data_IF_580195509597
#
_entry.id   IF_580195509597
#
_cell.length_a   1.000
_cell.length_b   1.000
_cell.length_c   1.000
_cell.angle_alpha   90.00
_cell.angle_beta   90.00
_cell.angle_gamma   90.00
#
_symmetry.space_group_name_H-M   'P 1'
#
loop_
_entity.id
_entity.type
_entity.pdbx_description
1 polymer ?
#
# COMPACT_ATOMS: atom_id res chain seq x y z
N UNK A 1 35.33 14.42 0.56
CA UNK A 1 34.34 15.31 1.54
C UNK A 1 33.44 14.78 1.26
N UNK A 2 32.40 13.95 1.86
CA UNK A 2 31.11 13.39 2.71
C UNK A 2 30.40 14.35 2.44
N UNK A 3 30.04 15.02 1.12
CA UNK A 3 28.35 15.68 1.24
C UNK A 3 27.45 15.42 2.66
N UNK A 4 27.32 16.10 3.96
CA UNK A 4 25.98 15.88 4.83
C UNK A 4 24.66 16.13 4.11
N UNK A 5 24.07 14.92 3.86
CA UNK A 5 22.40 15.11 3.55
C UNK A 5 21.63 15.95 4.25
N UNK A 6 21.74 17.04 3.50
CA UNK A 6 20.97 18.09 4.26
C UNK A 6 19.47 17.63 4.64
N UNK A 7 19.45 17.69 6.18
CA UNK A 7 18.37 17.04 6.58
C UNK A 7 17.22 18.09 5.84
N UNK A 8 16.19 17.74 5.70
CA UNK A 8 14.43 18.37 4.89
C UNK A 8 14.04 18.76 5.86
N UNK A 9 13.44 19.89 6.74
CA UNK A 9 12.51 19.59 7.62
C UNK A 9 11.05 19.42 7.09
N UNK A 10 10.33 18.70 7.13
CA UNK A 10 9.14 18.12 6.47
C UNK A 10 7.64 18.76 7.72
N UNK A 11 6.73 19.51 6.89
CA UNK A 11 5.77 19.70 7.42
C UNK A 11 4.62 19.39 7.06
N UNK A 12 3.72 19.14 8.00
CA UNK A 12 2.32 18.36 8.02
C UNK A 12 1.11 19.65 6.92
N UNK A 13 0.04 19.13 6.79
CA UNK A 13 -0.92 20.19 6.20
C UNK A 13 -1.16 21.00 7.42
N UNK A 14 -1.40 20.20 8.59
CA UNK A 14 -1.86 21.31 9.88
C UNK A 14 -0.87 22.39 10.21
N UNK A 15 0.05 22.07 10.18
CA UNK A 15 1.38 22.89 10.67
C UNK A 15 1.32 24.03 9.13
N UNK A 16 0.66 23.33 7.77
CA UNK A 16 0.81 24.48 6.65
C UNK A 16 -0.73 25.57 6.80
N UNK A 17 -1.42 25.01 7.03
CA UNK A 17 -2.72 25.65 7.43
C UNK A 17 -2.78 26.79 9.15
N UNK A 18 -2.22 26.05 9.56
CA UNK A 18 -2.23 27.26 11.23
C UNK A 18 -0.95 28.14 10.58
N UNK A 19 -0.38 27.99 10.02
CA UNK A 19 0.70 29.35 9.86
C UNK A 19 0.30 30.36 8.76
N UNK A 20 -0.55 29.81 7.89
CA UNK A 20 -0.81 30.40 6.38
C UNK A 20 -2.31 31.32 7.36
N UNK A 21 -2.78 30.66 7.83
CA UNK A 21 -4.14 31.41 9.04
C UNK A 21 -3.06 32.48 9.85
N UNK A 22 -2.76 32.17 10.42
CA UNK A 22 -1.60 33.17 11.19
C UNK A 22 -1.17 34.27 10.58
N UNK A 23 -0.16 33.82 9.13
CA UNK A 23 -0.37 34.92 8.88
C UNK A 23 -0.83 35.71 7.75
N UNK A 24 -2.33 35.08 7.50
CA UNK A 24 -3.56 36.35 7.70
C UNK A 24 -4.39 37.06 8.88
N UNK A 25 -4.08 36.66 9.79
CA UNK A 25 -4.87 36.84 10.75
C UNK A 25 -3.69 38.04 11.53
N UNK A 26 -2.32 37.86 11.02
CA UNK A 26 -1.60 39.36 11.64
C UNK A 26 -1.49 40.27 10.56
N UNK A 27 -2.36 40.40 9.74
CA UNK A 27 -1.99 41.28 9.13
C UNK A 27 -0.38 41.56 8.25
N UNK A 28 0.14 41.06 8.50
CA UNK A 28 1.44 41.16 8.56
C UNK A 28 1.87 41.27 6.91
N UNK A 29 1.84 42.86 6.22
CA UNK A 29 2.35 42.65 4.66
C UNK A 29 3.93 42.05 4.62
N UNK A 30 4.83 41.74 5.29
CA UNK A 30 6.35 41.64 5.18
C UNK A 30 6.52 40.17 5.76
N UNK A 31 5.68 38.95 4.26
CA UNK A 31 6.36 37.86 4.59
C UNK A 31 7.95 37.51 5.02
N UNK A 32 8.59 38.42 4.83
CA UNK A 32 9.96 38.00 5.42
C UNK A 32 10.85 37.64 6.47
N UNK A 33 10.09 39.04 7.44
CA UNK A 33 10.16 38.94 8.87
C UNK A 33 9.29 37.23 9.13
N UNK A 34 8.11 37.21 8.89
CA UNK A 34 7.52 36.30 9.31
C UNK A 34 8.05 34.72 8.70
N UNK A 35 8.81 34.49 7.73
CA UNK A 35 9.47 33.54 7.41
C UNK A 35 10.90 33.78 8.36
N UNK A 36 11.22 34.56 9.25
CA UNK A 36 12.40 34.61 9.84
C UNK A 36 12.04 34.27 11.11
N UNK A 37 10.52 34.65 11.49
CA UNK A 37 10.27 34.17 13.06
C UNK A 37 10.10 33.04 13.30
N UNK A 38 9.09 32.55 12.30
CA UNK A 38 8.62 30.82 11.89
C UNK A 38 9.62 29.82 11.47
N UNK A 39 10.56 30.96 11.22
CA UNK A 39 11.85 29.69 11.34
C UNK A 39 11.26 28.93 9.58
N UNK A 40 11.10 29.22 8.72
CA UNK A 40 10.68 28.33 7.55
C UNK A 40 11.98 29.52 6.33
N UNK A 41 12.50 28.28 5.54
CA UNK A 41 12.82 28.96 4.32
C UNK A 41 11.98 29.30 3.51
N UNK A 42 12.61 30.83 2.65
CA UNK A 42 11.58 31.38 1.96
C UNK A 42 10.87 31.00 1.08
N UNK A 43 11.94 29.97 0.18
CA UNK A 43 11.51 29.29 -0.66
C UNK A 43 10.33 28.71 -0.55
N UNK A 44 9.82 27.72 -0.02
CA UNK A 44 9.02 27.17 1.01
C UNK A 44 8.09 27.56 1.32
N UNK A 45 7.88 28.84 1.98
CA UNK A 45 6.79 29.74 2.34
C UNK A 45 6.04 29.89 0.86
N UNK A 46 7.13 30.52 -0.38
CA UNK A 46 6.33 31.05 -1.92
C UNK A 46 5.64 29.57 -2.01
N UNK A 47 6.52 28.80 -2.00
CA UNK A 47 5.54 27.33 -2.70
C UNK A 47 4.22 27.26 -1.90
N UNK A 48 3.63 27.59 -0.36
CA UNK A 48 2.91 27.44 -0.10
C UNK A 48 2.20 28.62 -0.31
N UNK A 49 2.20 29.61 -0.46
CA UNK A 49 1.54 30.85 -1.27
C UNK A 49 1.01 30.61 -2.41
N UNK A 50 1.48 30.23 -3.33
CA UNK A 50 1.31 29.91 -4.39
C UNK A 50 0.32 28.32 -4.56
N UNK A 51 -0.09 27.56 -3.65
CA UNK A 51 -0.95 26.85 -3.63
C UNK A 51 -1.76 26.72 -2.29
N UNK A 52 -2.45 28.13 -2.23
CA UNK A 52 -2.60 28.31 -0.41
C UNK A 52 -4.03 28.00 -0.69
N UNK A 53 -4.60 28.57 -1.96
CA UNK A 53 -6.14 27.86 -1.69
C UNK A 53 -6.31 26.19 -1.63
N UNK A 54 -5.52 25.74 -2.47
CA UNK A 54 -5.19 23.99 -2.69
C UNK A 54 -4.90 23.43 -1.25
N UNK A 55 -3.60 24.07 0.03
CA UNK A 55 -3.43 23.59 1.22
C UNK A 55 -4.87 23.88 2.01
N UNK A 56 -5.57 25.25 1.64
CA UNK A 56 -6.84 25.61 2.78
C UNK A 56 -8.18 24.62 2.45
N UNK A 57 -8.43 24.36 0.99
CA UNK A 57 -9.04 23.47 0.63
C UNK A 57 -9.21 21.79 0.67
N UNK A 58 -7.95 21.60 1.25
CA UNK A 58 -7.38 20.63 1.41
C UNK A 58 -8.32 19.28 2.56
N UNK A 59 -9.49 18.50 2.26
CA UNK A 59 -9.95 17.53 3.16
C UNK A 59 -9.59 16.87 4.42
N UNK A 60 -7.90 16.75 3.79
CA UNK A 60 -7.41 15.16 4.29
C UNK A 60 -6.73 16.07 5.49
N UNK A 61 -6.38 14.02 6.38
CA UNK A 61 -6.26 14.65 7.85
C UNK A 61 -4.68 15.44 7.97
N UNK A 62 -5.33 16.00 8.98
CA UNK A 62 -4.01 17.32 8.80
C UNK A 62 -2.55 16.95 9.33
N UNK A 63 -2.37 15.68 10.00
CA UNK A 63 -1.08 14.93 10.44
C UNK A 63 0.11 14.64 9.09
N UNK A 64 -1.25 14.62 7.91
CA UNK A 64 0.12 14.09 6.47
C UNK A 64 0.41 15.72 5.77
N UNK A 65 1.46 15.18 5.32
CA UNK A 65 2.53 16.32 4.60
C UNK A 65 1.77 16.11 2.80
N UNK A 66 1.25 15.37 2.34
CA UNK A 66 0.70 14.54 0.96
C UNK A 66 -0.71 15.49 1.07
N UNK A 67 -0.98 16.28 0.03
CA UNK A 67 -2.49 16.64 -0.42
C UNK A 67 -3.07 15.56 -0.81
N UNK A 68 -2.22 14.13 -1.37
CA UNK A 68 -3.33 13.80 -1.79
C UNK A 68 -2.95 13.67 -3.45
N UNK A 69 -3.57 12.38 -4.47
CA UNK A 69 -3.24 12.20 -5.47
C UNK A 69 -1.88 12.38 -6.08
N UNK A 70 -0.81 12.42 -5.52
CA UNK A 70 0.68 11.87 -5.83
C UNK A 70 0.80 10.46 -5.96
N UNK A 71 -0.09 9.74 -5.69
CA UNK A 71 0.03 8.60 -6.01
C UNK A 71 0.73 8.10 -7.38
N UNK A 72 1.71 7.12 -7.74
CA UNK A 72 1.71 7.17 -9.28
C UNK A 72 0.55 6.46 -10.08
N UNK A 73 -0.08 7.33 -10.67
CA UNK A 73 -0.94 6.58 -11.75
C UNK A 73 -0.36 4.81 -12.39
N UNK A 74 -1.07 4.23 -12.77
CA UNK A 74 -0.75 3.23 -13.27
C UNK A 74 -0.89 3.11 -14.53
N UNK A 75 0.56 2.70 -14.94
CA UNK A 75 0.49 2.94 -16.47
C UNK A 75 0.23 1.78 -17.56
N UNK A 76 -0.23 0.91 -16.75
CA UNK A 76 -0.78 -0.65 -17.58
C UNK A 76 -1.84 -0.64 -18.32
N UNK A 77 -1.99 -0.17 -19.42
CA UNK A 77 -3.60 0.15 -19.88
C UNK A 77 -4.29 -1.08 -20.08
N UNK A 78 -3.50 -2.25 -19.88
CA UNK A 78 -4.27 -3.88 -19.50
C UNK A 78 -4.29 -3.82 -17.95
N UNK A 79 -4.15 -3.38 -17.20
CA UNK A 79 -4.57 -3.35 -15.89
C UNK A 79 -5.58 -4.61 -15.62
N UNK A 80 -6.88 -4.18 -15.98
CA UNK A 80 -7.44 -5.12 -15.61
C UNK A 80 -7.75 -6.78 -15.79
N UNK A 81 -7.42 -7.53 -17.60
CA UNK A 81 -6.39 -8.18 -17.97
C UNK A 81 -5.60 -8.98 -17.04
N UNK A 82 -4.67 -8.33 -16.47
CA UNK A 82 -3.28 -8.91 -15.90
C UNK A 82 -3.78 -9.20 -14.50
N UNK A 83 -4.90 -8.62 -13.69
CA UNK A 83 -5.11 -8.39 -12.47
C UNK A 83 -6.01 -10.03 -12.37
N UNK A 84 -7.06 -10.15 -13.75
CA UNK A 84 -7.57 -10.83 -13.73
C UNK A 84 -6.92 -12.08 -13.78
N UNK A 85 -5.65 -12.17 -14.52
CA UNK A 85 -4.83 -13.40 -14.57
C UNK A 85 -4.20 -13.88 -13.37
N UNK A 86 -3.99 -13.12 -12.01
CA UNK A 86 -3.48 -13.00 -11.49
C UNK A 86 -3.92 -13.64 -10.20
N UNK A 87 -5.55 -12.97 -10.12
CA UNK A 87 -6.84 -13.49 -9.25
C UNK A 87 -6.79 -15.07 -9.96
N UNK A 88 -7.22 -15.36 -11.18
CA UNK A 88 -7.63 -16.58 -11.52
C UNK A 88 -6.25 -17.69 -10.76
N UNK A 89 -5.01 -17.52 -10.71
CA UNK A 89 -3.91 -18.10 -10.51
C UNK A 89 -4.01 -18.17 -8.94
N UNK A 90 -4.67 -17.74 -8.37
CA UNK A 90 -4.49 -17.12 -6.86
C UNK A 90 -5.43 -18.10 -6.53
N UNK A 91 -6.53 -17.93 -7.12
CA UNK A 91 -7.94 -19.26 -6.79
C UNK A 91 -7.41 -20.61 -7.31
N UNK A 92 -6.78 -20.77 -8.48
CA UNK A 92 -6.28 -22.27 -8.85
C UNK A 92 -5.18 -22.78 -8.07
N UNK A 93 -4.69 -21.91 -6.52
CA UNK A 93 -3.89 -21.88 -5.22
C UNK A 93 -2.34 -22.33 -6.44
N UNK A 94 -2.24 -21.87 -7.51
CA UNK A 94 -1.02 -21.65 -8.19
C UNK A 94 0.12 -20.38 -7.69
N UNK A 95 1.44 -20.87 -7.56
CA UNK A 95 2.56 -20.17 -7.75
C UNK A 95 2.18 -19.10 -8.36
N UNK A 96 2.58 -17.65 -8.01
CA UNK A 96 2.74 -16.37 -8.83
C UNK A 96 3.90 -15.76 -8.63
N UNK A 97 5.00 -15.59 -9.66
CA UNK A 97 6.36 -15.02 -9.82
C UNK A 97 5.88 -13.49 -10.33
N UNK A 98 6.66 -12.59 -10.42
CA UNK A 98 7.43 -11.64 -11.36
C UNK A 98 7.52 -12.32 -12.32
N UNK A 99 8.19 -12.91 -12.77
CA UNK A 99 8.43 -14.22 -14.30
C UNK A 99 6.89 -14.53 -14.71
N UNK A 100 5.77 -14.96 -14.33
CA UNK A 100 4.89 -15.26 -14.62
C UNK A 100 3.98 -13.92 -15.49
N UNK A 101 4.13 -12.77 -14.63
CA UNK A 101 3.32 -11.54 -15.04
C UNK A 101 4.35 -11.14 -16.20
N UNK A 102 5.66 -10.82 -16.34
CA UNK A 102 6.45 -10.51 -17.20
C UNK A 102 6.49 -11.19 -18.60
N UNK A 103 6.06 -13.14 -18.16
CA UNK A 103 5.53 -13.79 -20.00
C UNK A 103 4.14 -13.57 -20.36
N UNK A 104 3.22 -13.31 -19.08
CA UNK A 104 1.75 -13.10 -19.85
C UNK A 104 2.39 -11.61 -20.48
N UNK A 105 2.30 -10.57 -19.90
CA UNK A 105 2.73 -9.23 -20.83
C UNK A 105 3.19 -9.53 -22.10
N UNK A 106 4.32 -10.44 -22.49
CA UNK A 106 5.32 -10.54 -23.44
C UNK A 106 3.97 -11.75 -24.23
N UNK A 107 3.30 -12.04 -23.91
CA UNK A 107 2.63 -13.20 -24.73
C UNK A 107 0.84 -12.55 -24.83
N UNK A 108 0.77 -11.68 -24.31
CA UNK A 108 -0.68 -11.03 -24.44
C UNK A 108 -0.43 -9.42 -25.34
N UNK A 109 0.18 -8.63 -24.63
CA UNK A 109 0.79 -7.29 -24.94
C UNK A 109 2.08 -7.21 -25.40
N UNK A 110 2.39 -8.06 -26.62
CA UNK A 110 3.92 -7.49 -27.10
C UNK A 110 4.10 -6.11 -27.72
N UNK A 111 2.94 -5.95 -28.64
CA UNK A 111 3.09 -4.14 -29.25
C UNK A 111 3.61 -3.32 -27.97
N UNK A 112 2.68 -3.41 -27.13
CA UNK A 112 3.17 -2.30 -26.08
C UNK A 112 4.41 -2.64 -24.88
N UNK A 113 4.57 -3.56 -24.92
CA UNK A 113 5.66 -4.30 -24.17
C UNK A 113 7.45 -3.41 -24.91
N UNK A 114 6.95 -3.99 -26.73
CA UNK A 114 8.33 -3.31 -27.05
C UNK A 114 8.42 -1.86 -27.35
N UNK A 115 7.18 -1.10 -27.17
CA UNK A 115 7.39 0.02 -27.50
C UNK A 115 7.65 1.02 -25.54
N UNK A 116 7.57 0.16 -25.08
CA UNK A 116 7.71 0.18 -23.30
C UNK A 116 9.19 0.22 -23.58
N UNK A 117 9.89 -0.81 -24.05
CA UNK A 117 11.24 -1.07 -23.85
C UNK A 117 12.02 -0.67 -24.46
N UNK A 118 11.43 0.18 -25.94
CA UNK A 118 12.31 1.04 -26.42
C UNK A 118 12.39 2.64 -26.28
N UNK A 119 11.56 2.81 -25.27
CA UNK A 119 11.72 4.11 -24.34
C UNK A 119 12.71 4.49 -23.46
N UNK A 120 13.87 3.55 -22.95
CA UNK A 120 14.24 3.55 -22.51
C UNK A 120 15.96 3.77 -23.19
N UNK A 121 16.70 4.02 -22.02
CA UNK A 121 17.91 4.33 -22.49
C UNK A 121 18.91 3.12 -22.85
N UNK A 122 18.88 1.99 -22.62
CA UNK A 122 19.61 0.58 -23.16
C UNK A 122 18.69 -0.72 -22.56
N UNK A 123 18.90 -1.47 -22.57
CA UNK A 123 18.29 -3.47 -23.06
C UNK A 123 18.51 -3.55 -20.81
N UNK A 124 19.55 -3.24 -20.50
CA UNK A 124 20.12 -3.26 -19.11
C UNK A 124 18.90 -2.79 -17.91
N UNK A 125 18.35 -1.33 -18.56
CA UNK A 125 17.64 -0.49 -18.18
C UNK A 125 16.34 -0.68 -18.55
N UNK A 126 16.03 -1.23 -19.73
CA UNK A 126 14.73 -1.42 -19.53
C UNK A 126 14.14 -2.66 -19.12
N UNK A 127 14.90 -3.94 -19.27
CA UNK A 127 14.34 -5.13 -18.18
C UNK A 127 14.59 -4.87 -17.04
N UNK A 128 15.14 -4.44 -15.97
CA UNK A 128 14.98 -4.09 -14.56
C UNK A 128 13.84 -2.70 -14.82
N UNK A 129 13.57 -2.06 -15.40
CA UNK A 129 12.12 -1.25 -15.54
C UNK A 129 11.58 -1.74 -15.33
N UNK A 130 11.00 -2.71 -16.06
CA UNK A 130 10.05 -3.77 -16.76
C UNK A 130 9.63 -4.33 -15.39
N UNK A 131 10.68 -5.40 -15.01
CA UNK A 131 10.39 -6.39 -13.60
C UNK A 131 10.15 -5.42 -12.54
N UNK A 132 10.60 -3.90 -12.96
CA UNK A 132 10.26 -2.99 -11.32
C UNK A 132 8.79 -2.44 -11.50
N UNK A 133 8.48 -2.41 -12.56
CA UNK A 133 6.82 -2.52 -13.24
C UNK A 133 6.13 -3.22 -12.41
N UNK A 134 6.29 -4.41 -12.74
CA UNK A 134 5.18 -5.91 -12.48
C UNK A 134 5.23 -5.88 -10.68
N UNK A 135 6.59 -5.93 -10.23
CA UNK A 135 6.61 -5.61 -8.49
C UNK A 135 5.57 -4.72 -8.03
N UNK A 136 6.03 -3.74 -8.36
CA UNK A 136 5.15 -2.34 -8.35
C UNK A 136 3.43 -2.79 -8.42
N UNK A 137 2.88 -3.26 -9.73
CA UNK A 137 1.82 -4.14 -9.77
C UNK A 137 1.12 -4.62 -8.94
N UNK A 138 2.14 -5.97 -8.68
CA UNK A 138 1.42 -6.64 -7.28
C UNK A 138 1.24 -6.06 -6.29
N UNK A 139 2.43 -5.67 -5.69
CA UNK A 139 2.93 -4.72 -3.73
C UNK A 139 1.17 -4.33 -4.52
N UNK A 140 0.83 -3.40 -5.21
CA UNK A 140 -0.36 -2.22 -5.42
C UNK A 140 -1.68 -3.33 -5.54
N UNK A 141 -1.74 -4.53 -6.06
CA UNK A 141 -2.92 -5.22 -5.95
C UNK A 141 -2.99 -6.01 -4.62
N UNK A 142 -2.02 -6.48 -3.59
CA UNK A 142 -2.14 -6.73 -2.69
C UNK A 142 -1.18 -8.07 -2.75
N UNK A 143 -1.07 -8.13 -3.73
CA UNK A 143 -0.46 -9.68 -4.11
C UNK A 143 1.23 -9.45 -3.32
N UNK A 144 1.49 -10.21 -2.22
CA UNK A 144 2.44 -10.07 -1.71
C UNK A 144 3.01 -11.49 -1.31
N UNK A 145 4.10 -11.73 -1.42
CA UNK A 145 5.13 -13.01 -1.14
C UNK A 145 4.68 -13.56 -0.06
N UNK A 146 4.20 -15.18 0.00
CA UNK A 146 3.74 -16.03 0.96
C UNK A 146 4.47 -17.34 1.01
N UNK A 147 4.89 -17.01 2.41
CA UNK A 147 6.18 -18.47 2.73
C UNK A 147 4.87 -19.47 2.34
N UNK A 148 5.40 -20.57 1.81
CA UNK A 148 4.87 -21.91 1.68
C UNK A 148 4.75 -22.50 2.86
N UNK A 149 3.97 -23.34 3.21
CA UNK A 149 3.62 -24.06 4.68
C UNK A 149 3.14 -24.90 4.06
N UNK A 150 4.40 -26.10 5.01
CA UNK A 150 3.86 -27.65 4.50
C UNK A 150 2.56 -27.78 5.52
N UNK A 151 1.99 -27.44 6.22
CA UNK A 151 0.82 -28.08 6.67
C UNK A 151 -0.42 -27.34 6.19
N UNK A 152 -0.40 -26.81 4.93
CA UNK A 152 -1.38 -26.40 4.49
C UNK A 152 -1.77 -27.10 2.85
N UNK A 153 -3.16 -27.81 3.46
CA UNK A 153 -3.95 -28.20 2.04
C UNK A 153 -4.66 -27.43 1.61
N UNK A 154 -4.66 -27.83 0.54
CA UNK A 154 -5.69 -27.27 -0.89
C UNK A 154 -7.40 -26.38 0.03
N UNK A 155 -7.51 -25.65 -0.28
CA UNK A 155 -8.94 -24.97 0.18
C UNK A 155 -10.10 -25.94 -0.22
N UNK A 156 -9.75 -26.54 -1.70
CA UNK A 156 -10.80 -27.92 -1.93
C UNK A 156 -11.10 -28.81 -1.27
N UNK A 157 -9.94 -29.38 -0.84
CA UNK A 157 -9.68 -30.27 0.43
C UNK A 157 -10.34 -29.81 1.93
N UNK A 158 -10.17 -28.52 2.05
CA UNK A 158 -10.94 -27.94 3.69
C UNK A 158 -12.31 -28.01 3.44
N UNK A 159 -12.85 -27.42 2.01
CA UNK A 159 -14.58 -27.65 1.94
C UNK A 159 -14.69 -28.63 1.98
N UNK A 160 -14.02 -29.66 0.95
CA UNK A 160 -14.76 -30.77 1.09
C UNK A 160 -14.87 -31.36 3.03
N UNK A 161 -13.65 -31.28 3.27
CA UNK A 161 -13.66 -32.04 4.61
C UNK A 161 -15.10 -30.99 5.77
N UNK A 162 -14.95 -29.68 5.46
CA UNK A 162 -15.75 -28.84 6.28
C UNK A 162 -17.50 -29.27 5.49
N UNK A 163 -17.68 -29.60 4.32
CA UNK A 163 -19.08 -29.82 4.04
C UNK A 163 -19.02 -31.34 4.72
N UNK A 164 -18.40 -32.23 5.06
CA UNK A 164 -18.67 -33.84 5.14
C UNK A 164 -19.19 -33.34 6.62
N UNK A 165 -17.97 -33.06 7.81
CA UNK A 165 -18.13 -32.59 9.15
C UNK A 165 -19.58 -31.63 9.40
N UNK A 166 -19.93 -30.85 8.06
CA UNK A 166 -21.68 -30.01 8.66
C UNK A 166 -22.18 -30.81 8.43
N UNK A 167 -22.20 -31.58 7.61
CA UNK A 167 -23.53 -33.14 7.42
C UNK A 167 -23.40 -33.71 8.13
N UNK A 168 -22.38 -34.37 8.91
CA UNK A 168 -22.21 -35.28 9.75
C UNK A 168 -22.78 -34.49 11.38
N UNK A 169 -22.39 -33.71 11.54
CA UNK A 169 -22.88 -32.82 12.92
C UNK A 169 -24.12 -32.47 12.82
N UNK A 170 -24.79 -32.22 11.81
CA UNK A 170 -25.98 -31.73 11.64
C UNK A 170 -27.07 -32.65 11.82
N UNK A 171 -27.11 -34.23 10.77
CA UNK A 171 -27.34 -35.20 10.87
C UNK A 171 -27.37 -36.16 12.26
N UNK A 172 -26.59 -35.86 13.04
CA UNK A 172 -26.13 -36.37 14.11
C UNK A 172 -26.57 -35.59 15.57
N UNK A 173 -26.83 -34.19 15.37
CA UNK A 173 -27.15 -33.74 16.47
C UNK A 173 -28.36 -32.50 16.00
N UNK A 174 -28.59 -32.39 14.55
CA UNK A 174 -29.55 -31.47 14.30
C UNK A 174 -30.54 -31.40 14.89
N UNK A 175 -31.14 -32.63 15.33
CA UNK A 175 -32.32 -32.57 16.56
C UNK A 175 -32.40 -32.18 17.54
N UNK A 176 -31.55 -31.52 18.28
CA UNK A 176 -31.28 -30.42 20.02
C UNK A 176 -31.85 -29.80 19.44
N UNK A 177 -32.64 -28.94 20.68
CA UNK A 177 -33.04 -27.35 20.14
C UNK A 177 -31.40 -26.66 20.48
N UNK A 178 -31.61 -25.69 19.00
CA UNK A 178 -30.64 -24.72 19.55
C UNK A 178 -29.86 -24.37 20.44
N UNK A 179 -30.55 -23.58 21.58
CA UNK A 179 -29.96 -23.55 23.07
C UNK A 179 -29.33 -24.40 23.62
N UNK A 180 -28.89 -25.82 23.26
CA UNK A 180 -28.25 -26.45 23.67
C UNK A 180 -26.83 -26.75 22.69
N UNK A 181 -26.81 -26.47 21.85
CA UNK A 181 -25.82 -26.82 20.95
C UNK A 181 -24.82 -25.16 21.27
N UNK A 182 -23.74 -25.56 21.86
CA UNK A 182 -22.73 -24.61 22.44
C UNK A 182 -21.35 -24.72 21.39
N UNK A 183 -20.75 -23.41 21.00
CA UNK A 183 -19.66 -23.28 19.96
C UNK A 183 -18.70 -23.39 21.36
N UNK A 184 -17.95 -24.01 21.32
CA UNK A 184 -16.78 -24.46 22.01
C UNK A 184 -15.35 -24.27 21.04
N UNK A 185 -14.78 -23.14 21.32
CA UNK A 185 -13.49 -22.71 20.84
C UNK A 185 -12.44 -22.13 21.78
N UNK A 186 -11.02 -22.45 21.69
CA UNK A 186 -10.37 -22.32 22.10
C UNK A 186 -9.49 -20.85 21.94
N UNK A 187 -10.13 -19.88 22.70
CA UNK A 187 -9.45 -18.20 21.95
C UNK A 187 -7.95 -18.93 23.16
N UNK A 188 -7.16 -18.60 22.04
CA UNK A 188 -5.58 -18.28 22.47
C UNK A 188 -5.46 -16.73 23.46
N UNK A 189 -5.36 -16.46 24.64
CA UNK A 189 -5.13 -15.46 25.29
C UNK A 189 -2.97 -15.44 25.21
N UNK A 190 -2.90 -14.58 24.31
CA UNK A 190 -1.59 -13.86 24.31
C UNK A 190 -1.69 -12.52 25.33
N UNK A 191 -0.56 -13.60 26.23
CA UNK A 191 -0.13 -12.48 27.25
C UNK A 191 0.96 -11.47 26.49
N UNK A 192 1.00 -10.27 26.70
CA UNK A 192 1.99 -10.09 26.22
C UNK A 192 3.19 -9.63 27.40
N UNK A 193 3.72 -10.44 27.69
CA UNK A 193 5.04 -10.59 29.00
C UNK A 193 6.34 -9.39 28.08
N UNK A 194 5.55 -7.79 28.64
CA UNK A 194 7.07 -7.12 28.41
C UNK A 194 8.10 -7.88 28.95
N UNK A 195 9.02 -8.27 28.40
CA UNK A 195 10.54 -8.48 28.65
C UNK A 195 11.19 -7.20 29.45
N UNK A 196 11.02 -7.04 30.25
CA UNK A 196 11.59 -5.79 31.29
C UNK A 196 13.43 -5.54 30.67
N UNK A 197 13.99 -4.71 30.02
CA UNK A 197 15.14 -4.80 29.72
C UNK A 197 16.05 -4.88 30.65
N UNK A 198 16.70 -6.18 30.64
CA UNK A 198 17.81 -6.09 31.76
C UNK A 198 19.33 -5.58 30.79
N UNK A 199 18.85 -4.09 31.46
CA UNK A 199 20.39 -3.11 31.79
C UNK A 199 21.34 -3.92 31.99
N UNK A 200 22.56 -4.34 30.86
CA UNK A 200 23.49 -4.62 31.28
C UNK A 200 24.74 -3.47 30.27
#
# INVERSE_FOLDING_TARGET
>A
MRATKRKQKRYSNGQRKQLLSEFRASSATNERQFCREKKIPRATWQDWRSREPRIMASKRHSRHATMGGQGHREILPFKEELLAYMCAKRGAEEHLRVFHLMRWVNSNQKAWLVQYLGSKLNEAVAYQSFRSLMLRFAARHRFRHRVPSVSKVTQKVLDDVWLGNAVHFWSTYGHYPRSQILNVDETGVFFDITTGGFLR
#
